data_IF_695407416481
#
_entry.id   IF_695407416481
#
_cell.length_a   1.000
_cell.length_b   1.000
_cell.length_c   1.000
_cell.angle_alpha   90.00
_cell.angle_beta   90.00
_cell.angle_gamma   90.00
#
_symmetry.space_group_name_H-M   'P 1'
#
loop_
_entity.id
_entity.type
_entity.pdbx_description
1 polymer ?
#
# COMPACT_ATOMS: atom_id res chain seq x y z
N UNK A 1 8.34 -15.11 -1.67
CA UNK A 1 7.54 -13.71 -2.02
C UNK A 1 8.28 -12.61 -1.76
N UNK A 2 8.56 -11.39 -2.48
CA UNK A 2 8.85 -10.08 -2.61
C UNK A 2 7.90 -9.28 -2.26
N UNK A 3 7.60 -8.73 -1.36
CA UNK A 3 6.41 -7.57 -0.95
C UNK A 3 6.71 -6.16 -1.09
N UNK A 4 5.99 -5.29 -1.48
CA UNK A 4 5.92 -3.77 -1.95
C UNK A 4 5.03 -3.49 -0.07
N UNK A 5 5.31 -2.86 0.36
CA UNK A 5 4.64 -2.44 1.81
C UNK A 5 4.56 -1.17 1.04
N UNK A 6 2.95 -0.46 1.32
CA UNK A 6 2.47 0.81 0.99
C UNK A 6 1.69 1.14 2.13
N UNK A 7 2.16 2.58 2.45
CA UNK A 7 1.19 3.14 3.62
C UNK A 7 1.23 4.54 3.29
N UNK A 8 -0.39 5.19 3.24
CA UNK A 8 -0.55 6.30 3.88
C UNK A 8 -1.93 6.68 4.85
N UNK A 9 -1.51 8.31 4.92
CA UNK A 9 -2.39 8.87 6.02
C UNK A 9 -2.52 10.42 5.09
N UNK A 10 -3.64 10.94 5.21
CA UNK A 10 -3.68 12.34 5.17
C UNK A 10 -3.45 13.20 5.94
N UNK A 11 -3.39 14.81 5.92
CA UNK A 11 -3.06 15.56 6.26
C UNK A 11 -4.00 15.53 7.45
N UNK A 12 -5.14 15.86 7.36
CA UNK A 12 -5.98 15.06 8.68
C UNK A 12 -6.03 14.25 9.61
N UNK A 13 -5.72 12.95 8.83
CA UNK A 13 -5.67 11.95 9.55
C UNK A 13 -4.16 11.64 10.16
N UNK A 14 -3.11 12.26 9.96
CA UNK A 14 -1.78 12.32 10.61
C UNK A 14 -2.35 13.02 12.32
N UNK A 15 -3.50 13.86 12.22
CA UNK A 15 -3.91 14.01 14.00
C UNK A 15 -4.50 13.27 14.76
N UNK A 16 -4.98 11.98 14.23
CA UNK A 16 -5.98 11.42 14.44
C UNK A 16 -5.07 10.01 14.95
N UNK A 17 -5.92 9.26 16.15
CA UNK A 17 -5.52 7.74 16.81
C UNK A 17 -5.80 6.93 15.73
N UNK A 18 -4.48 5.76 15.43
CA UNK A 18 -5.14 4.66 14.82
C UNK A 18 -4.69 4.55 13.34
N UNK A 19 -4.30 5.60 12.98
CA UNK A 19 -3.82 6.08 11.94
C UNK A 19 -2.17 6.54 11.26
N UNK A 20 -1.27 6.44 12.17
CA UNK A 20 -0.31 6.78 12.06
C UNK A 20 0.18 5.80 11.38
N UNK A 21 1.55 6.08 10.48
CA UNK A 21 2.60 5.44 9.28
C UNK A 21 2.95 4.30 10.23
N UNK A 22 3.52 5.03 11.30
CA UNK A 22 4.48 3.74 12.48
C UNK A 22 3.99 2.30 12.15
N UNK A 23 2.27 2.98 13.47
CA UNK A 23 1.52 1.81 13.35
C UNK A 23 0.99 0.65 11.87
N UNK A 24 1.04 1.68 10.63
CA UNK A 24 1.27 0.72 9.44
C UNK A 24 2.00 -0.23 9.15
N UNK A 25 3.38 0.51 9.15
CA UNK A 25 4.48 -0.39 8.67
C UNK A 25 4.89 -1.14 9.75
N UNK A 26 4.55 -1.16 10.88
CA UNK A 26 5.05 -2.29 12.25
C UNK A 26 3.97 -3.53 11.81
N UNK A 27 2.89 -3.42 11.45
CA UNK A 27 1.56 -4.01 11.29
C UNK A 27 1.78 -4.88 10.11
N UNK A 28 2.47 -4.41 9.08
CA UNK A 28 2.57 -4.67 7.59
C UNK A 28 3.90 -5.97 7.49
N UNK A 29 5.08 -5.33 8.75
CA UNK A 29 6.20 -5.88 8.41
C UNK A 29 5.84 -7.52 9.41
N UNK A 30 5.06 -7.06 10.07
CA UNK A 30 4.66 -7.97 11.12
C UNK A 30 3.96 -9.15 10.65
N UNK A 31 2.84 -8.81 9.54
CA UNK A 31 2.32 -9.58 8.54
C UNK A 31 3.01 -10.33 7.56
N UNK A 32 4.72 -9.84 7.24
CA UNK A 32 5.24 -10.27 6.28
C UNK A 32 5.89 -11.43 6.70
N UNK A 33 6.26 -10.76 8.19
CA UNK A 33 7.57 -11.95 9.17
C UNK A 33 6.45 -13.49 9.26
N UNK A 34 5.22 -13.52 9.46
CA UNK A 34 4.67 -14.23 10.08
C UNK A 34 4.24 -15.14 8.75
N UNK A 35 4.39 -14.87 7.56
CA UNK A 35 3.86 -15.18 6.09
C UNK A 35 5.28 -15.97 5.35
N UNK A 36 6.48 -15.49 6.10
CA UNK A 36 7.49 -15.74 5.41
C UNK A 36 7.70 -15.40 4.39
N UNK A 37 7.25 -13.69 4.15
CA UNK A 37 7.70 -13.30 3.02
C UNK A 37 8.45 -11.87 3.21
N UNK A 38 9.54 -11.59 1.92
CA UNK A 38 10.21 -10.50 2.38
C UNK A 38 9.84 -9.34 2.29
N UNK A 39 9.81 -8.44 2.73
CA UNK A 39 10.05 -6.98 2.30
C UNK A 39 10.70 -6.37 1.66
N UNK A 40 10.26 -6.42 0.25
CA UNK A 40 11.25 -5.61 -0.80
C UNK A 40 11.92 -4.22 -1.24
N UNK A 41 10.74 -3.23 -0.45
CA UNK A 41 10.89 -2.11 -0.50
C UNK A 41 9.20 -1.31 0.49
N UNK A 42 9.52 -0.24 0.95
CA UNK A 42 8.30 0.26 1.92
C UNK A 42 8.73 1.75 0.69
N UNK A 43 6.82 2.24 1.04
CA UNK A 43 6.46 2.97 -0.07
C UNK A 43 5.72 3.92 1.14
N UNK A 44 6.05 4.98 1.37
CA UNK A 44 5.45 5.64 2.38
C UNK A 44 4.88 7.51 1.80
N UNK A 45 2.97 7.41 1.86
CA UNK A 45 3.11 8.74 1.48
C UNK A 45 2.29 9.34 2.50
N UNK A 46 2.99 10.18 3.35
CA UNK A 46 2.41 11.09 4.73
C UNK A 46 1.58 12.17 4.17
N UNK A 47 0.72 12.60 4.24
CA UNK A 47 0.10 13.89 4.02
C UNK A 47 -0.70 14.26 2.22
N UNK A 48 -0.74 13.08 2.21
CA UNK A 48 -1.34 12.61 0.62
C UNK A 48 -3.16 12.10 0.75
N UNK A 49 -4.08 12.75 0.41
CA UNK A 49 -5.08 12.43 0.45
C UNK A 49 -5.54 10.93 -0.45
N UNK A 50 -6.37 10.00 -0.21
CA UNK A 50 -6.61 8.24 -1.11
C UNK A 50 -7.31 9.22 -1.63
N UNK A 51 -8.32 10.10 -2.42
CA UNK A 51 -8.92 10.73 -2.89
C UNK A 51 -8.61 10.74 -4.23
N UNK A 52 -7.12 10.87 -4.43
CA UNK A 52 -6.37 11.56 -5.75
C UNK A 52 -5.48 10.70 -5.94
N UNK A 53 -4.70 10.33 -6.82
CA UNK A 53 -3.90 9.93 -7.47
C UNK A 53 -2.16 10.13 -7.68
N UNK A 54 -2.39 11.48 -7.77
CA UNK A 54 -0.95 12.07 -7.47
C UNK A 54 -0.59 12.41 -6.39
N UNK A 55 0.35 11.32 -5.89
CA UNK A 55 1.09 10.73 -4.76
C UNK A 55 2.73 10.04 -5.06
N UNK A 56 3.38 10.93 -4.48
CA UNK A 56 5.16 10.71 -5.20
C UNK A 56 5.61 8.77 -4.98
N UNK A 57 4.94 8.29 -3.68
CA UNK A 57 5.41 7.44 -3.49
C UNK A 57 4.80 6.10 -3.98
N UNK A 58 3.42 6.69 -4.23
CA UNK A 58 2.49 5.65 -4.87
C UNK A 58 3.30 5.49 -6.64
N UNK A 59 3.40 6.47 -7.21
CA UNK A 59 3.85 6.56 -8.66
C UNK A 59 5.09 5.74 -8.37
N UNK A 60 6.27 5.95 -7.54
CA UNK A 60 7.24 5.33 -7.81
C UNK A 60 7.13 3.45 -7.52
N UNK A 61 6.36 3.45 -6.60
CA UNK A 61 5.54 2.00 -6.69
C UNK A 61 5.76 1.36 -7.64
N UNK A 62 4.21 2.27 -8.47
CA UNK A 62 4.40 1.69 -10.21
C UNK A 62 4.83 1.76 -10.92
N UNK A 63 6.15 2.53 -10.84
CA UNK A 63 7.24 2.41 -11.98
C UNK A 63 8.21 1.40 -11.13
N UNK A 64 8.71 0.36 -10.31
CA UNK A 64 9.05 -0.40 -9.79
C UNK A 64 8.32 -1.94 -9.97
N UNK A 65 6.57 -1.88 -10.30
CA UNK A 65 5.94 -3.09 -9.99
C UNK A 65 6.54 -3.90 -10.75
N UNK A 66 7.17 -4.22 -11.10
CA UNK A 66 7.76 -5.72 -12.26
C UNK A 66 8.61 -6.77 -10.39
N UNK A 67 9.39 -5.50 -9.80
CA UNK A 67 10.23 -6.03 -8.76
C UNK A 67 9.80 -6.65 -8.04
N UNK A 68 8.31 -6.65 -7.65
CA UNK A 68 7.58 -7.29 -6.54
C UNK A 68 6.77 -8.17 -6.94
N UNK A 69 6.44 -9.50 -6.37
CA UNK A 69 5.06 -10.17 -6.14
C UNK A 69 4.25 -10.50 -5.64
N UNK A 70 4.01 -9.20 -4.88
CA UNK A 70 2.81 -8.35 -3.95
C UNK A 70 2.84 -7.00 -3.38
N UNK A 71 1.50 -6.58 -3.55
CA UNK A 71 1.43 -5.13 -2.92
C UNK A 71 0.79 -5.04 -1.41
N UNK A 72 1.12 -4.98 -0.72
CA UNK A 72 0.54 -5.32 0.74
C UNK A 72 0.03 -3.79 1.25
N UNK A 73 -1.19 -3.88 1.64
CA UNK A 73 -1.38 -2.37 2.58
C UNK A 73 -2.12 -2.69 3.80
N UNK A 74 -2.29 -2.04 4.91
CA UNK A 74 -2.78 -2.08 6.16
C UNK A 74 -4.29 -2.33 5.49
N UNK A 75 -5.20 -1.61 5.06
CA UNK A 75 -6.66 -1.40 4.68
C UNK A 75 -6.73 -0.86 3.17
N UNK A 76 -8.05 -1.08 2.44
CA UNK A 76 -8.09 -0.50 1.28
C UNK A 76 -7.81 0.64 0.99
N UNK A 77 -8.67 1.15 1.89
CA UNK A 77 -8.35 2.93 1.95
C UNK A 77 -7.51 3.55 2.12
N UNK A 78 -5.69 2.73 2.24
CA UNK A 78 -4.45 3.28 2.31
C UNK A 78 -4.32 3.09 0.87
N UNK A 79 -4.86 2.20 0.45
CA UNK A 79 -4.08 2.02 -1.31
C UNK A 79 -5.06 3.67 -2.00
N UNK A 80 -6.44 3.76 -1.66
CA UNK A 80 -6.98 4.45 -2.01
C UNK A 80 -8.56 4.39 -2.04
N UNK A 81 -9.20 5.58 -2.10
CA UNK A 81 -10.69 6.24 -1.93
C UNK A 81 -11.74 6.23 -2.67
N UNK A 82 -10.69 6.19 -4.05
CA UNK A 82 -11.80 6.08 -5.34
C UNK A 82 -11.58 4.48 -6.07
N UNK A 83 -13.40 4.48 -6.13
CA UNK A 83 -13.14 2.53 -6.55
C UNK A 83 -12.72 2.76 -8.20
N UNK A 84 -13.32 3.97 -8.73
CA UNK A 84 -12.31 3.78 -10.23
C UNK A 84 -10.90 3.65 -10.01
N UNK A 85 -9.96 4.73 -9.60
CA UNK A 85 -8.56 3.96 -8.76
C UNK A 85 -8.23 2.80 -8.41
N UNK A 86 -9.21 2.33 -7.95
CA UNK A 86 -8.80 1.22 -7.18
C UNK A 86 -8.95 -0.19 -8.39
N UNK A 87 -9.97 0.19 -9.43
CA UNK A 87 -9.82 -0.83 -10.50
C UNK A 87 -8.79 -0.34 -11.26
N UNK A 88 -8.52 0.32 -11.81
CA UNK A 88 -7.13 1.10 -12.52
C UNK A 88 -6.00 0.57 -12.03
N UNK A 89 -5.70 0.65 -10.47
CA UNK A 89 -4.63 0.06 -10.00
C UNK A 89 -4.94 -1.59 -10.13
N UNK A 90 -5.67 -1.91 -9.67
CA UNK A 90 -5.53 -3.69 -9.78
C UNK A 90 -5.49 -4.00 -10.73
N UNK A 91 -6.23 -3.74 -12.32
CA UNK A 91 -5.56 -4.31 -13.71
C UNK A 91 -4.16 -4.02 -13.55
N UNK A 92 -3.57 -2.67 -13.40
CA UNK A 92 -2.05 -2.45 -13.63
C UNK A 92 -1.12 -3.93 -12.43
N UNK A 93 -1.58 -3.76 -11.59
CA UNK A 93 -1.18 -5.38 -10.79
C UNK A 93 -1.69 -6.54 -11.40
N UNK A 94 -2.45 -6.86 -11.77
CA UNK A 94 -2.80 -8.15 -12.64
C UNK A 94 -1.85 -7.98 -13.60
N UNK A 95 -2.53 -7.14 -14.78
CA UNK A 95 -1.32 -6.87 -15.99
C UNK A 95 -0.15 -7.79 -15.41
N UNK A 96 1.20 -7.28 -14.35
CA UNK A 96 2.40 -7.50 -14.02
C UNK A 96 2.60 -8.38 -13.35
N UNK A 97 1.36 -9.41 -13.26
CA UNK A 97 1.53 -10.75 -12.16
C UNK A 97 1.94 -10.11 -10.92
N UNK A 98 1.10 -9.06 -9.98
CA UNK A 98 1.39 -8.59 -8.86
C UNK A 98 0.10 -8.65 -8.18
N UNK A 99 0.52 -10.05 -6.94
CA UNK A 99 -0.74 -9.75 -6.35
C UNK A 99 -1.18 -8.39 -5.13
N UNK A 100 -2.32 -8.36 -5.17
CA UNK A 100 -2.90 -7.12 -3.74
C UNK A 100 -3.26 -8.15 -2.83
N UNK A 101 -3.27 -7.34 -1.42
CA UNK A 101 -3.91 -7.82 -0.21
C UNK A 101 -3.47 -6.74 0.58
N UNK A 102 -5.01 -6.66 0.98
CA UNK A 102 -5.14 -5.80 2.22
C UNK A 102 -5.31 -6.81 3.77
N UNK A 103 -4.17 -6.21 4.62
CA UNK A 103 -3.65 -7.07 5.70
C UNK A 103 -5.30 -7.32 6.61
N UNK A 104 -5.64 -6.62 6.67
CA UNK A 104 -6.61 -6.51 7.68
C UNK A 104 -8.10 -6.80 7.35
N UNK A 105 -8.44 -6.91 6.15
CA UNK A 105 -9.96 -7.20 5.29
C UNK A 105 -9.79 -8.35 4.01
N UNK A 106 -10.73 -9.68 4.48
CA UNK A 106 -10.34 -10.35 3.84
C UNK A 106 -10.74 -10.31 1.86
#
# INVERSE_FOLDING_TARGET
MNVAIYCRVSTLEQKEHGYSIEEQERKLKQFCEINDWTVADTFIDAGFSGAKRDRPELKRLLNDIKHFDLILVYKLDRLTRSVRDLLDLLEVFENNDVAFRSATEV
#
